data_IF_801520939697
#
_entry.id   IF_801520939697
#
_cell.length_a   1.000
_cell.length_b   1.000
_cell.length_c   1.000
_cell.angle_alpha   90.00
_cell.angle_beta   90.00
_cell.angle_gamma   90.00
#
_symmetry.space_group_name_H-M   'P 1'
#
loop_
_entity.id
_entity.type
_entity.pdbx_description
1 polymer ?
#
# COMPACT_ATOMS: atom_id res chain seq x y z
N UNK A 1 -15.98 -10.87 -6.57
CA UNK A 1 -15.14 -9.94 -6.24
C UNK A 1 -13.84 -9.69 -6.94
N UNK A 2 -13.35 -8.49 -7.01
CA UNK A 2 -12.89 -8.24 -7.63
C UNK A 2 -11.49 -7.84 -6.99
N UNK A 3 -10.76 -8.94 -6.14
CA UNK A 3 -9.62 -8.62 -5.55
C UNK A 3 -8.82 -7.48 -6.01
N UNK A 4 -8.16 -6.64 -5.34
CA UNK A 4 -7.08 -5.82 -5.31
C UNK A 4 -6.34 -6.55 -5.88
N UNK A 5 -5.20 -5.75 -6.98
CA UNK A 5 -3.75 -6.57 -7.22
C UNK A 5 -3.06 -7.00 -6.42
N UNK A 6 -3.08 -8.71 -5.92
CA UNK A 6 -2.35 -9.39 -5.09
C UNK A 6 -1.13 -8.94 -4.80
N UNK A 7 -0.06 -8.76 -3.12
CA UNK A 7 1.06 -8.70 -3.32
C UNK A 7 1.99 -9.98 -3.77
N UNK A 8 3.05 -10.23 -3.58
CA UNK A 8 3.91 -8.64 -2.78
C UNK A 8 4.03 -7.90 -4.21
N UNK A 9 3.99 -6.52 -3.96
CA UNK A 9 4.69 -5.46 -4.85
C UNK A 9 6.01 -5.08 -5.06
N UNK A 10 6.88 -4.77 -5.69
CA UNK A 10 8.19 -5.01 -6.00
C UNK A 10 8.25 -3.09 -6.79
N UNK A 11 9.45 -2.55 -6.12
CA UNK A 11 9.87 -1.12 -6.32
C UNK A 11 10.74 -1.83 -7.19
N UNK A 12 10.58 -1.25 -8.81
CA UNK A 12 12.05 -1.16 -9.06
C UNK A 12 12.21 0.52 -9.85
N UNK A 13 13.67 0.57 -9.80
CA UNK A 13 14.20 2.21 -9.53
C UNK A 13 13.98 2.26 -10.81
N UNK A 14 14.10 4.00 -11.17
CA UNK A 14 14.76 4.61 -12.09
C UNK A 14 15.85 4.06 -12.81
N UNK A 15 15.99 4.08 -13.83
CA UNK A 15 17.08 3.46 -15.43
C UNK A 15 17.34 4.48 -16.44
N UNK A 16 18.50 4.45 -16.91
CA UNK A 16 18.80 5.21 -18.23
C UNK A 16 17.46 5.39 -19.13
N UNK A 17 16.81 4.18 -19.13
CA UNK A 17 15.72 3.56 -20.09
C UNK A 17 14.93 4.17 -19.87
N UNK A 18 14.21 4.25 -18.38
CA UNK A 18 12.98 4.57 -17.54
C UNK A 18 13.53 5.56 -16.38
N UNK A 19 13.40 6.82 -16.21
CA UNK A 19 13.48 8.29 -15.76
C UNK A 19 12.53 8.14 -14.63
N UNK A 20 11.36 6.77 -14.43
CA UNK A 20 10.41 6.91 -13.01
C UNK A 20 10.76 6.00 -12.36
N UNK A 21 9.83 5.71 -11.30
CA UNK A 21 10.29 4.67 -10.22
C UNK A 21 8.66 4.00 -10.31
N UNK A 22 9.00 2.68 -10.70
CA UNK A 22 8.04 1.57 -10.68
C UNK A 22 7.48 0.47 -9.49
N UNK A 23 6.21 0.62 -9.32
CA UNK A 23 5.46 -0.45 -8.44
C UNK A 23 4.83 -1.12 -8.71
N UNK A 24 5.40 -2.76 -9.24
CA UNK A 24 4.86 -3.63 -10.13
C UNK A 24 4.22 -5.00 -9.25
N UNK A 25 3.15 -5.67 -10.02
CA UNK A 25 2.80 -6.69 -8.66
C UNK A 25 3.63 -7.73 -9.56
N UNK A 26 3.42 -9.23 -9.03
CA UNK A 26 3.99 -10.36 -9.70
C UNK A 26 3.68 -10.66 -11.21
N UNK A 27 2.32 -10.45 -11.48
CA UNK A 27 1.70 -10.64 -12.74
C UNK A 27 2.40 -9.85 -14.10
N UNK A 28 2.93 -9.42 -13.71
CA UNK A 28 3.73 -7.89 -14.58
C UNK A 28 2.27 -6.59 -14.91
N UNK A 29 1.99 -6.41 -13.73
CA UNK A 29 0.84 -5.49 -13.88
C UNK A 29 1.39 -4.30 -13.16
N UNK A 30 1.95 -3.21 -13.75
CA UNK A 30 1.98 -2.00 -12.93
C UNK A 30 0.99 -1.50 -12.29
N UNK A 31 1.38 -1.06 -10.86
CA UNK A 31 1.04 -1.21 -9.29
C UNK A 31 0.51 0.80 -9.84
N UNK A 32 2.05 1.15 -9.81
CA UNK A 32 1.75 3.09 -9.49
C UNK A 32 3.01 3.10 -10.22
N UNK A 33 3.17 4.22 -11.27
CA UNK A 33 4.32 5.28 -11.78
C UNK A 33 4.46 6.56 -10.71
N UNK A 34 5.78 6.26 -10.29
CA UNK A 34 6.30 8.10 -9.53
C UNK A 34 7.04 8.60 -10.83
N UNK A 35 6.41 9.84 -10.90
CA UNK A 35 7.59 10.54 -11.90
C UNK A 35 7.32 11.79 -11.75
N UNK A 36 8.20 12.66 -11.81
CA UNK A 36 8.24 14.18 -11.70
C UNK A 36 8.10 14.90 -13.28
N UNK A 37 6.76 15.45 -12.84
CA UNK A 37 5.94 16.22 -13.83
C UNK A 37 6.80 17.25 -14.15
N UNK A 38 7.88 17.90 -14.97
CA UNK A 38 8.02 19.26 -15.56
C UNK A 38 8.48 18.68 -17.71
N UNK A 39 7.05 19.01 -17.73
CA UNK A 39 6.94 19.36 -19.18
C UNK A 39 7.99 19.37 -20.19
N UNK A 40 8.66 20.24 -19.48
CA UNK A 40 9.68 21.48 -19.94
C UNK A 40 11.08 20.99 -20.98
N UNK A 41 10.80 19.25 -20.64
CA UNK A 41 12.36 18.53 -20.88
C UNK A 41 13.34 18.55 -19.97
N UNK A 42 13.08 19.39 -19.23
CA UNK A 42 14.41 19.21 -17.97
C UNK A 42 14.04 18.50 -16.51
N UNK A 43 13.53 17.33 -16.62
CA UNK A 43 12.16 16.64 -15.53
C UNK A 43 13.29 17.20 -14.48
N UNK A 44 12.70 17.44 -13.57
CA UNK A 44 13.14 17.50 -11.60
C UNK A 44 13.43 16.35 -11.31
N UNK A 45 15.10 15.69 -11.01
CA UNK A 45 15.65 14.55 -10.51
C UNK A 45 14.49 14.31 -9.46
N UNK A 46 14.24 12.99 -9.36
CA UNK A 46 13.76 11.94 -7.71
C UNK A 46 14.20 12.37 -6.77
N UNK A 47 14.14 12.91 -6.00
CA UNK A 47 14.14 12.54 -4.57
C UNK A 47 13.49 11.97 -3.99
N UNK A 48 14.66 11.56 -2.57
CA UNK A 48 14.37 10.81 -1.74
C UNK A 48 12.82 10.15 -0.88
N UNK A 49 12.38 11.64 -1.04
CA UNK A 49 10.62 11.81 -0.72
C UNK A 49 10.09 10.55 -2.01
N UNK A 50 10.75 10.91 -2.94
CA UNK A 50 9.48 9.79 -4.30
C UNK A 50 10.31 7.89 -3.66
N UNK A 51 11.15 8.07 -3.45
CA UNK A 51 11.53 6.50 -3.18
C UNK A 51 10.95 6.00 -2.00
N UNK A 52 11.10 6.92 -1.11
CA UNK A 52 9.97 6.84 0.39
C UNK A 52 8.72 6.39 -0.20
N UNK A 53 7.68 7.23 -0.93
CA UNK A 53 6.77 7.18 -0.89
C UNK A 53 6.38 5.93 -1.76
N UNK A 54 7.31 4.99 -2.84
CA UNK A 54 7.38 4.13 -3.62
C UNK A 54 7.32 2.61 -2.61
N UNK A 55 8.55 2.69 -1.71
CA UNK A 55 8.79 1.65 -0.61
C UNK A 55 7.25 1.85 0.34
N UNK A 56 6.70 2.54 0.45
CA UNK A 56 5.22 2.85 1.13
C UNK A 56 4.19 1.76 0.25
N UNK A 57 4.28 2.85 -0.35
CA UNK A 57 3.23 2.00 -1.80
C UNK A 57 2.94 0.65 -1.45
N UNK A 58 4.85 -0.23 -2.09
CA UNK A 58 5.00 -1.36 -2.85
C UNK A 58 4.46 -1.78 -1.00
N UNK A 59 4.62 -2.01 0.20
CA UNK A 59 4.16 -2.33 1.38
C UNK A 59 2.80 -2.45 1.16
N UNK A 60 2.37 -1.85 0.89
CA UNK A 60 0.41 -1.68 0.90
C UNK A 60 -0.06 -3.26 1.36
N UNK A 61 0.12 -4.29 0.28
CA UNK A 61 -0.41 -5.42 0.58
C UNK A 61 -0.10 -5.80 2.28
N UNK A 62 1.46 -6.12 2.57
CA UNK A 62 1.37 -6.45 4.05
C UNK A 62 1.09 -5.79 4.78
N UNK A 63 1.31 -4.34 4.85
CA UNK A 63 0.01 -3.02 5.87
C UNK A 63 -1.36 -3.75 5.91
N UNK A 64 -1.68 -3.92 5.14
CA UNK A 64 -3.25 -4.44 4.57
C UNK A 64 -3.48 -6.10 5.20
N UNK A 65 -2.56 -6.96 5.37
CA UNK A 65 -2.79 -8.22 5.71
C UNK A 65 -2.18 -8.05 7.43
N UNK A 66 -1.35 -7.23 7.73
CA UNK A 66 -1.26 -6.96 8.94
C UNK A 66 -2.45 -6.07 9.96
N UNK A 67 -3.04 -5.39 9.16
CA UNK A 67 -4.28 -4.57 9.71
C UNK A 67 -5.29 -5.94 9.61
N UNK A 68 -5.61 -6.49 8.90
CA UNK A 68 -6.68 -7.80 9.15
C UNK A 68 -6.39 -8.80 10.24
N UNK A 69 -5.03 -9.23 10.56
CA UNK A 69 -4.66 -9.92 11.51
C UNK A 69 -5.01 -9.18 12.88
N UNK A 70 -4.83 -7.92 13.28
CA UNK A 70 -5.05 -7.74 14.63
C UNK A 70 -6.48 -7.35 14.05
N UNK A 71 -7.50 -7.18 13.11
CA UNK A 71 -8.53 -6.83 13.45
C UNK A 71 -9.12 -8.30 14.14
N UNK A 72 -8.85 -9.31 13.40
CA UNK A 72 -9.29 -11.10 13.65
C UNK A 72 -8.82 -11.13 15.22
N UNK A 73 -7.61 -10.83 15.57
CA UNK A 73 -6.86 -11.35 16.74
C UNK A 73 -8.16 -10.21 18.26
N UNK A 74 -8.34 -9.12 17.67
CA UNK A 74 -9.26 -8.16 18.69
C UNK A 74 -10.56 -8.46 18.52
N UNK A 75 -11.08 -9.26 17.55
CA UNK A 75 -12.23 -9.95 17.40
C UNK A 75 -12.26 -11.71 18.07
N UNK A 76 -11.78 -12.28 18.47
CA UNK A 76 -11.52 -13.14 19.11
C UNK A 76 -11.00 -12.71 20.49
N UNK A 77 -10.76 -11.95 20.76
CA UNK A 77 -10.58 -11.72 22.21
C UNK A 77 -11.53 -10.80 23.06
N UNK A 78 -12.25 -10.29 21.91
CA UNK A 78 -13.85 -10.32 22.44
C UNK A 78 -14.57 -10.91 22.43
N UNK A 79 -14.50 -12.07 22.03
CA UNK A 79 -15.23 -13.19 21.84
C UNK A 79 -15.30 -14.53 23.37
N UNK A 80 -13.80 -14.42 23.46
CA UNK A 80 -13.32 -14.91 24.40
C UNK A 80 -13.55 -14.05 25.84
N UNK A 81 -14.30 -12.71 25.75
CA UNK A 81 -14.03 -11.65 27.50
C UNK A 81 -13.05 -11.37 27.68
N UNK A 82 -11.95 -11.65 26.72
CA UNK A 82 -10.32 -10.93 26.70
C UNK A 82 -10.00 -9.15 26.31
N UNK A 83 -9.47 -8.66 27.50
CA UNK A 83 -9.07 -7.03 26.93
C UNK A 83 -8.85 -7.01 25.30
N UNK A 84 -9.78 -5.75 24.90
CA UNK A 84 -9.75 -5.50 23.56
C UNK A 84 -9.29 -4.30 23.60
N UNK A 85 -8.56 -3.78 22.06
CA UNK A 85 -8.11 -2.88 21.81
C UNK A 85 -8.79 -1.48 22.09
N UNK A 86 -8.76 -0.37 22.07
CA UNK A 86 -9.81 0.70 21.94
C UNK A 86 -10.65 1.02 21.14
N UNK A 87 -12.14 1.41 21.04
CA UNK A 87 -12.75 1.48 20.14
C UNK A 87 -12.11 2.45 19.15
N UNK A 88 -12.06 3.66 19.34
CA UNK A 88 -11.46 4.33 18.36
C UNK A 88 -9.99 4.16 17.43
N UNK A 89 -8.91 3.16 17.97
CA UNK A 89 -8.21 2.17 16.97
C UNK A 89 -8.77 0.94 16.07
N UNK A 90 -9.56 0.38 16.95
CA UNK A 90 -10.62 -0.69 15.98
C UNK A 90 -11.33 0.23 14.99
N UNK A 91 -11.65 1.03 15.09
CA UNK A 91 -12.47 2.13 14.06
C UNK A 91 -11.81 2.36 12.68
N UNK A 92 -10.62 2.78 13.78
CA UNK A 92 -9.17 3.47 12.09
C UNK A 92 -9.06 1.92 11.31
N UNK A 93 -9.07 0.55 11.96
CA UNK A 93 -8.57 -0.10 11.28
C UNK A 93 -9.34 -0.91 10.38
N UNK A 94 -11.04 -0.63 10.74
CA UNK A 94 -12.42 -1.32 10.04
C UNK A 94 -12.28 -0.36 8.58
N UNK A 95 -12.01 1.13 9.21
CA UNK A 95 -11.77 2.24 7.72
C UNK A 95 -10.86 1.84 6.55
N UNK A 96 -9.80 1.65 7.52
CA UNK A 96 -8.34 1.40 6.11
C UNK A 96 -8.60 -0.02 5.48
N UNK A 97 -9.15 -1.04 6.70
CA UNK A 97 -9.47 -2.43 5.46
C UNK A 97 -10.78 -1.91 4.48
N UNK A 98 -11.84 -1.28 5.02
CA UNK A 98 -12.96 -0.74 4.26
C UNK A 98 -12.34 -0.34 3.14
N UNK A 99 -11.81 1.18 2.98
CA UNK A 99 -11.24 1.35 2.19
C UNK A 99 -10.38 0.88 1.02
N UNK A 100 -9.70 -0.09 1.09
CA UNK A 100 -8.76 -1.17 0.30
C UNK A 100 -9.36 -2.29 -0.17
N UNK A 101 -11.10 -2.41 0.54
CA UNK A 101 -11.74 -3.53 -0.29
C UNK A 101 -12.88 -3.31 -1.11
N UNK A 102 -13.07 -1.72 -0.73
CA UNK A 102 -14.50 -1.21 -1.43
C UNK A 102 -14.06 -0.62 -2.91
N UNK A 103 -14.94 -1.36 -4.00
CA UNK A 103 -14.62 -0.88 -5.48
C UNK A 103 -14.97 0.40 -5.64
N UNK A 104 -14.22 0.59 -7.05
CA UNK A 104 -15.25 1.99 -7.62
C UNK A 104 -15.84 0.99 -8.37
#
# INVERSE_FOLDING_TARGET
>A
MSKHTPGPWTVEPPSEQTPHIWVNAPTSSGVAKIETCNYDGQGERLIDEDFANARLISAAPDLLDALIMVRDADEDCRQDGLPTIPAPARAKIDRAIAKAEVRS
#
